data_IF_432186108810
#
_entry.id   IF_432186108810
#
_cell.length_a   1.000
_cell.length_b   1.000
_cell.length_c   1.000
_cell.angle_alpha   90.00
_cell.angle_beta   90.00
_cell.angle_gamma   90.00
#
_symmetry.space_group_name_H-M   'P 1'
#
loop_
_entity.id
_entity.type
_entity.pdbx_description
1 polymer ?
#
# COMPACT_ATOMS: atom_id res chain seq x y z
N UNK A 1 -25.46 4.17 -1.57
CA UNK A 1 -26.95 4.29 -2.79
C UNK A 1 -26.61 4.97 -3.71
N UNK A 2 -26.08 6.68 -2.94
CA UNK A 2 -26.14 7.69 -4.15
C UNK A 2 -24.80 7.35 -4.95
N UNK A 3 -23.74 6.76 -4.97
CA UNK A 3 -22.67 6.79 -6.05
C UNK A 3 -23.16 5.54 -6.79
N UNK A 4 -23.81 4.83 -6.46
CA UNK A 4 -24.38 3.30 -7.22
C UNK A 4 -24.97 3.73 -8.30
N UNK A 5 -25.62 5.16 -8.84
CA UNK A 5 -26.55 5.79 -9.80
C UNK A 5 -26.01 6.81 -10.55
N UNK A 6 -25.01 7.58 -9.48
CA UNK A 6 -24.22 8.87 -9.85
C UNK A 6 -22.48 8.42 -9.42
N UNK A 7 -22.28 9.59 -10.28
CA UNK A 7 -20.56 10.05 -10.09
C UNK A 7 -20.17 10.92 -9.10
N UNK A 8 -19.52 10.50 -7.89
CA UNK A 8 -19.01 11.64 -6.56
C UNK A 8 -17.88 12.09 -6.86
N UNK A 9 -17.60 13.10 -7.14
CA UNK A 9 -15.91 13.81 -6.75
C UNK A 9 -16.03 14.60 -5.99
N UNK A 10 -14.71 13.75 -5.13
CA UNK A 10 -14.23 14.35 -3.83
C UNK A 10 -12.86 14.97 -3.78
N UNK A 11 -12.61 16.24 -3.20
CA UNK A 11 -11.00 17.12 -3.80
C UNK A 11 -10.45 17.40 -2.53
N UNK A 12 -9.58 17.92 -2.05
CA UNK A 12 -8.88 18.29 -1.19
C UNK A 12 -9.73 19.17 -0.05
N UNK A 13 -9.46 19.66 0.87
CA UNK A 13 -10.24 21.09 1.34
C UNK A 13 -9.10 22.05 1.04
N UNK A 14 -9.94 23.17 0.39
CA UNK A 14 -9.13 24.73 -0.21
C UNK A 14 -8.00 25.44 0.95
N UNK A 15 -8.28 25.11 2.32
CA UNK A 15 -7.04 24.92 3.10
C UNK A 15 -5.70 24.44 3.24
N UNK A 16 -5.68 23.73 2.74
CA UNK A 16 -4.19 22.96 2.43
C UNK A 16 -3.34 23.65 1.07
N UNK A 17 -3.29 24.61 1.69
CA UNK A 17 -2.25 25.26 0.73
C UNK A 17 -1.03 24.86 0.71
N UNK A 18 -0.94 23.49 1.22
CA UNK A 18 0.65 22.90 1.05
C UNK A 18 0.59 21.72 0.35
N UNK A 19 -0.43 21.78 -0.28
CA UNK A 19 -0.98 20.87 -1.42
C UNK A 19 -1.10 19.40 -0.82
N UNK A 20 -0.88 19.15 0.58
CA UNK A 20 -1.12 17.96 0.96
C UNK A 20 -2.01 16.82 0.69
N UNK A 21 -2.46 15.91 0.54
CA UNK A 21 -3.07 15.01 -0.11
C UNK A 21 -4.05 14.33 1.20
N UNK A 22 -5.46 14.11 1.36
CA UNK A 22 -5.85 13.43 2.32
C UNK A 22 -5.82 11.94 2.17
N UNK A 23 -6.52 11.28 2.90
CA UNK A 23 -6.69 9.74 2.97
C UNK A 23 -7.84 9.53 2.14
N UNK A 24 -7.53 8.79 0.81
CA UNK A 24 -8.17 7.67 -0.26
C UNK A 24 -9.64 7.42 0.18
N UNK A 25 -8.81 6.42 0.94
CA UNK A 25 -10.17 5.22 1.75
C UNK A 25 -11.29 6.50 2.46
N UNK A 26 -11.22 7.24 2.79
CA UNK A 26 -12.72 8.20 3.12
C UNK A 26 -13.75 8.09 2.19
N UNK A 27 -13.28 8.46 0.62
CA UNK A 27 -13.83 8.57 -0.29
C UNK A 27 -14.55 7.10 -1.35
N UNK A 28 -13.32 6.02 -1.18
CA UNK A 28 -13.30 5.31 -2.07
C UNK A 28 -14.44 3.90 -0.84
N UNK A 29 -14.77 3.79 0.27
CA UNK A 29 -15.35 3.03 1.26
C UNK A 29 -17.01 3.40 0.88
N UNK A 30 -17.03 4.57 0.52
CA UNK A 30 -18.23 4.95 0.62
C UNK A 30 -18.75 5.04 -0.68
N UNK A 31 -17.60 4.67 -2.18
CA UNK A 31 -18.18 4.28 -3.36
C UNK A 31 -18.03 5.44 -3.80
N UNK A 32 -17.03 6.61 -3.69
CA UNK A 32 -16.81 7.67 -4.51
C UNK A 32 -15.57 7.49 -5.25
N UNK A 33 -16.28 7.92 -6.63
CA UNK A 33 -15.62 7.51 -7.88
C UNK A 33 -14.20 8.89 -8.07
N UNK A 34 -14.54 9.63 -8.59
CA UNK A 34 -13.47 10.94 -8.35
C UNK A 34 -13.08 11.07 -7.25
N UNK A 35 -12.12 10.46 -6.66
CA UNK A 35 -11.25 11.07 -5.50
C UNK A 35 -10.30 11.42 -5.96
N UNK A 36 -10.14 13.08 -6.14
CA UNK A 36 -9.14 14.08 -6.90
C UNK A 36 -7.99 14.13 -5.83
N UNK A 37 -6.51 14.17 -6.29
CA UNK A 37 -5.31 14.03 -5.61
C UNK A 37 -4.76 15.72 -5.98
N UNK A 38 -3.91 15.92 -5.53
CA UNK A 38 -2.41 17.22 -5.53
C UNK A 38 -1.62 15.96 -5.95
N UNK A 39 -1.66 15.92 -7.61
CA UNK A 39 -0.43 15.43 -8.54
C UNK A 39 0.91 15.60 -8.17
N UNK A 40 1.25 16.99 -7.98
CA UNK A 40 2.68 17.26 -8.09
C UNK A 40 3.39 17.08 -6.82
N UNK A 41 3.16 16.49 -5.93
CA UNK A 41 3.44 16.35 -4.45
C UNK A 41 4.05 14.90 -4.59
N UNK A 42 4.17 14.14 -3.62
CA UNK A 42 4.31 12.65 -2.82
C UNK A 42 4.45 12.59 -1.51
N UNK A 43 3.81 10.77 -1.28
CA UNK A 43 3.47 10.42 0.43
C UNK A 43 2.58 9.15 -0.12
N UNK A 44 1.96 9.12 0.86
CA UNK A 44 1.51 8.35 1.63
C UNK A 44 -0.22 7.65 0.57
N UNK A 45 -1.51 8.81 0.42
CA UNK A 45 -2.36 9.30 0.05
C UNK A 45 -1.99 8.76 -1.98
N UNK A 46 -0.61 9.82 -2.49
CA UNK A 46 -0.20 9.22 -3.78
C UNK A 46 -0.10 7.92 -4.10
N UNK A 47 1.21 7.02 -3.47
CA UNK A 47 0.90 5.73 -3.10
C UNK A 47 0.19 4.73 -3.37
N UNK A 48 -1.30 4.97 -2.24
CA UNK A 48 -2.26 3.88 -2.28
C UNK A 48 -2.98 4.52 -3.80
N UNK A 49 -3.14 5.56 -4.42
CA UNK A 49 -3.64 6.34 -5.15
C UNK A 49 -2.66 5.26 -6.66
N UNK A 50 -1.68 5.63 -6.71
CA UNK A 50 -0.72 4.79 -7.79
C UNK A 50 -1.26 2.93 -7.62
N UNK A 51 -1.55 2.71 -6.45
CA UNK A 51 -1.20 1.15 -6.18
C UNK A 51 -2.37 0.62 -6.40
N UNK A 52 -4.02 1.39 -6.19
CA UNK A 52 -5.03 1.08 -6.89
C UNK A 52 -5.22 1.26 -8.16
N UNK A 53 -4.82 2.22 -8.69
CA UNK A 53 -4.83 2.39 -10.29
C UNK A 53 -3.88 1.48 -11.01
N UNK A 54 -2.92 0.32 -10.34
CA UNK A 54 -2.08 -0.56 -11.32
C UNK A 54 -3.37 -1.86 -11.42
N UNK A 55 -4.05 -1.72 -10.80
CA UNK A 55 -5.62 -2.77 -11.12
C UNK A 55 -6.05 -2.65 -12.53
N UNK A 56 -6.48 -3.30 -13.03
CA UNK A 56 -7.37 -3.53 -14.66
C UNK A 56 -6.27 -2.79 -15.41
N UNK A 57 -5.03 -3.47 -15.60
CA UNK A 57 -3.87 -3.01 -16.20
C UNK A 57 -3.20 -1.56 -16.30
N UNK A 58 -3.84 -1.15 -15.76
CA UNK A 58 -3.27 0.61 -15.67
C UNK A 58 -3.42 1.56 -15.82
N UNK A 59 -5.24 1.63 -16.67
CA UNK A 59 -6.25 1.99 -17.40
C UNK A 59 -6.99 3.11 -17.01
N UNK A 60 -6.68 3.48 -15.32
CA UNK A 60 -7.09 4.78 -14.61
C UNK A 60 -8.64 4.52 -14.12
N UNK A 61 -9.74 2.87 -14.78
CA UNK A 61 -10.66 2.49 -14.40
C UNK A 61 -10.60 1.21 -13.21
N UNK A 62 -11.17 1.48 -12.17
CA UNK A 62 -11.20 -0.21 -11.43
C UNK A 62 -12.87 -0.19 -11.13
N UNK A 63 -13.30 -1.74 -11.20
CA UNK A 63 -14.30 -2.00 -10.70
C UNK A 63 -14.89 -1.96 -9.43
N UNK A 64 -15.87 -0.96 -8.96
CA UNK A 64 -16.14 -1.16 -7.43
C UNK A 64 -16.73 -2.55 -7.33
N UNK A 65 -16.50 -2.91 -5.73
CA UNK A 65 -16.86 -3.95 -5.39
C UNK A 65 -18.38 -4.09 -5.56
N UNK A 66 -19.18 -5.15 -5.99
CA UNK A 66 -20.77 -5.48 -6.11
C UNK A 66 -21.53 -4.68 -4.64
N UNK A 67 -21.16 -4.68 -3.62
CA UNK A 67 -21.66 -4.80 -2.35
C UNK A 67 -21.80 -2.62 -2.43
N UNK A 68 -20.69 -1.91 -3.53
CA UNK A 68 -20.90 -1.05 -3.91
C UNK A 68 -21.69 -0.45 -4.89
N UNK A 69 -22.02 -1.43 -6.00
CA UNK A 69 -22.64 -1.45 -6.98
C UNK A 69 -24.09 -1.75 -6.55
N UNK A 70 -24.80 -2.57 -5.72
CA UNK A 70 -26.22 -3.47 -5.77
C UNK A 70 -26.47 -3.03 -4.69
N UNK A 71 -27.62 -2.99 -4.68
CA UNK A 71 -28.28 -2.71 -3.23
C UNK A 71 -28.80 -4.44 -3.14
N UNK A 72 -28.69 -4.82 -1.82
CA UNK A 72 -29.51 -6.32 -1.38
C UNK A 72 -30.49 -6.55 -1.64
N UNK A 73 -30.73 -7.75 -2.17
CA UNK A 73 -32.50 -8.55 -2.25
C UNK A 73 -33.39 -7.85 -0.81
N UNK A 74 -32.66 -7.28 0.29
CA UNK A 74 -33.23 -6.53 0.97
C UNK A 74 -33.04 -5.30 1.08
N UNK A 75 -33.04 -4.34 0.10
CA UNK A 75 -32.60 -3.02 -0.07
C UNK A 75 -31.66 -2.60 1.26
N UNK A 76 -30.67 -3.14 1.75
CA UNK A 76 -29.67 -3.28 2.47
C UNK A 76 -28.27 -2.26 1.83
N UNK A 77 -27.94 -1.31 2.49
CA UNK A 77 -26.40 -1.09 2.12
C UNK A 77 -25.41 -0.53 2.75
N UNK A 78 -24.46 -1.25 1.98
CA UNK A 78 -22.92 -1.19 2.99
C UNK A 78 -22.95 -0.24 4.17
N UNK A 79 -22.82 -0.37 5.14
CA UNK A 79 -22.51 0.40 6.17
C UNK A 79 -20.90 0.00 6.20
N UNK A 80 -20.08 1.35 5.85
CA UNK A 80 -18.60 1.16 6.77
C UNK A 80 -18.69 0.98 7.72
N UNK A 81 -18.92 1.70 8.99
CA UNK A 81 -19.00 1.26 10.37
C UNK A 81 -19.46 0.00 10.70
N UNK A 82 -19.97 -0.73 9.90
CA UNK A 82 -20.34 -2.02 10.57
C UNK A 82 -19.88 -2.86 11.13
N UNK A 83 -19.33 -3.49 12.22
CA UNK A 83 -18.70 -4.66 12.77
C UNK A 83 -18.69 -5.63 11.99
N UNK A 84 -18.28 -5.52 10.65
CA UNK A 84 -17.93 -6.92 9.87
C UNK A 84 -17.01 -8.27 10.37
N UNK A 85 -17.14 -9.36 9.81
CA UNK A 85 -16.87 -10.54 9.91
C UNK A 85 -15.31 -10.69 8.94
N UNK A 86 -14.46 -11.66 9.41
CA UNK A 86 -13.58 -11.24 8.39
C UNK A 86 -13.80 -12.50 7.45
N UNK A 87 -13.21 -11.90 6.04
CA UNK A 87 -13.14 -12.61 5.21
C UNK A 87 -12.41 -13.89 4.84
N UNK A 88 -11.56 -13.69 4.91
CA UNK A 88 -10.00 -14.56 4.49
C UNK A 88 -9.25 -13.55 5.71
N UNK A 89 -7.78 -14.33 5.75
CA UNK A 89 -6.48 -13.85 6.19
C UNK A 89 -5.34 -13.99 5.18
N UNK A 90 -4.81 -12.82 4.64
CA UNK A 90 -3.48 -12.72 3.80
C UNK A 90 -2.04 -13.18 4.85
N UNK A 91 -1.59 -13.86 4.65
CA UNK A 91 -0.18 -14.43 5.16
C UNK A 91 0.60 -13.48 4.20
N UNK A 92 1.56 -13.06 4.41
CA UNK A 92 3.17 -12.11 3.76
C UNK A 92 3.95 -12.89 4.60
N UNK A 93 4.80 -13.07 3.93
CA UNK A 93 6.19 -13.61 4.14
C UNK A 93 7.34 -12.44 3.37
N UNK A 94 7.91 -11.89 3.92
CA UNK A 94 8.95 -11.30 3.22
C UNK A 94 10.45 -11.47 3.66
N UNK A 95 11.09 -12.48 2.50
CA UNK A 95 12.11 -13.50 2.54
C UNK A 95 13.15 -12.61 2.42
N UNK A 96 13.53 -11.61 1.17
CA UNK A 96 14.97 -10.90 1.27
C UNK A 96 14.79 -9.63 0.18
N UNK A 97 15.49 -8.57 0.37
CA UNK A 97 15.75 -7.39 -0.62
C UNK A 97 16.74 -7.35 -1.47
N UNK A 98 16.89 -7.06 -2.51
CA UNK A 98 17.85 -6.89 -3.22
C UNK A 98 17.61 -5.66 -4.13
N UNK A 99 18.68 -5.10 -4.96
CA UNK A 99 19.25 -4.06 -5.92
C UNK A 99 19.17 -2.69 -5.59
N UNK A 100 18.95 -2.22 -4.36
CA UNK A 100 19.15 -1.05 -3.89
C UNK A 100 21.42 -0.69 -4.42
N UNK A 101 22.19 -1.75 -4.13
CA UNK A 101 23.58 -1.59 -4.42
C UNK A 101 23.58 -0.93 -5.88
N UNK A 102 22.85 -1.34 -6.90
CA UNK A 102 22.84 -1.35 -8.41
C UNK A 102 21.95 0.18 -8.67
N UNK A 103 20.88 0.76 -8.15
CA UNK A 103 20.34 1.62 -8.46
C UNK A 103 20.61 3.16 -7.07
N UNK A 104 21.50 2.86 -6.38
CA UNK A 104 22.28 4.07 -5.33
C UNK A 104 23.46 3.89 -5.22
N UNK A 105 24.46 5.44 -5.27
CA UNK A 105 25.52 5.34 -4.35
C UNK A 105 25.67 4.39 -3.42
N UNK A 106 26.85 4.28 -2.92
CA UNK A 106 27.10 3.58 -1.53
C UNK A 106 27.04 4.53 -0.68
N UNK A 107 27.40 5.46 -0.95
CA UNK A 107 26.62 6.66 0.48
C UNK A 107 25.90 7.01 0.42
N UNK A 108 24.69 6.48 -0.23
CA UNK A 108 23.21 7.18 -0.66
C UNK A 108 22.58 7.19 0.76
N UNK A 109 22.79 5.89 1.15
CA UNK A 109 21.94 5.81 2.48
C UNK A 109 23.12 5.96 4.14
N UNK A 110 24.13 4.93 4.20
CA UNK A 110 25.41 5.43 5.00
C UNK A 110 26.77 5.75 4.38
N UNK A 111 27.33 7.21 4.50
CA UNK A 111 28.77 7.30 4.71
C UNK A 111 29.71 6.30 4.38
N UNK A 112 29.59 5.70 5.96
CA UNK A 112 30.54 4.75 6.26
C UNK A 112 30.45 3.27 6.42
N UNK A 113 29.31 3.13 6.48
CA UNK A 113 28.66 2.14 6.52
C UNK A 113 27.58 1.43 5.13
N UNK A 114 27.71 -0.02 4.85
CA UNK A 114 25.97 -0.55 4.15
C UNK A 114 25.37 0.00 5.13
N UNK A 115 23.73 0.19 4.49
CA UNK A 115 22.66 0.45 5.04
C UNK A 115 21.85 -1.02 6.12
N UNK A 116 21.25 -0.14 7.37
CA UNK A 116 20.14 -0.78 8.05
C UNK A 116 19.04 -1.35 7.74
N UNK A 117 19.19 -1.89 6.85
CA UNK A 117 17.87 -2.34 5.97
C UNK A 117 16.25 -2.86 7.25
N UNK A 118 15.35 -2.28 7.30
CA UNK A 118 13.88 -2.86 7.93
C UNK A 118 12.85 -2.69 6.97
N UNK A 119 11.72 -3.65 6.49
CA UNK A 119 10.43 -3.37 6.49
C UNK A 119 9.43 -3.37 6.99
N UNK A 120 8.47 -2.35 6.36
CA UNK A 120 7.05 -1.89 7.33
C UNK A 120 6.07 -3.00 6.20
N UNK A 121 5.22 -3.81 6.99
CA UNK A 121 3.81 -4.53 5.71
C UNK A 121 3.14 -4.47 6.58
N UNK A 122 1.88 -3.74 5.90
CA UNK A 122 0.48 -3.68 6.51
C UNK A 122 -0.84 -3.22 5.81
N UNK A 123 -1.83 -3.01 5.87
CA UNK A 123 -2.93 -3.02 5.07
C UNK A 123 -3.46 -1.59 5.18
N UNK A 124 -3.71 -1.22 4.21
CA UNK A 124 -4.55 0.28 3.90
C UNK A 124 -5.66 -0.32 3.40
N UNK A 125 -6.82 -0.17 3.83
CA UNK A 125 -8.29 -0.59 3.76
C UNK A 125 -9.29 0.42 4.89
N UNK A 126 -10.45 -0.64 5.29
CA UNK A 126 -11.19 -0.44 6.29
C UNK A 126 -10.39 0.24 7.56
N UNK A 127 -10.99 0.87 8.65
CA UNK A 127 -10.09 0.69 9.45
C UNK A 127 -10.15 -0.10 10.35
N UNK A 128 -10.95 -1.54 10.46
CA UNK A 128 -10.85 -2.37 11.70
C UNK A 128 -9.83 -3.17 10.53
N UNK A 129 -9.36 -3.37 9.11
CA UNK A 129 -8.40 -3.75 8.97
C UNK A 129 -6.91 -3.39 8.56
N UNK A 130 -6.82 -2.18 9.17
CA UNK A 130 -5.69 -0.85 9.01
C UNK A 130 -4.34 -1.64 10.09
N UNK A 131 -3.56 -1.60 9.49
CA UNK A 131 -2.43 -1.96 10.58
C UNK A 131 -1.05 -2.15 9.60
N UNK A 132 -0.43 -1.44 10.48
CA UNK A 132 0.92 -1.81 9.77
C UNK A 132 2.46 -2.55 10.95
N UNK A 133 2.72 -3.59 10.63
CA UNK A 133 3.91 -4.10 11.31
C UNK A 133 5.45 -4.53 10.66
N UNK A 134 6.28 -4.49 11.26
CA UNK A 134 7.66 -4.38 11.16
C UNK A 134 8.41 -5.24 11.34
N UNK A 135 9.67 -5.33 10.85
CA UNK A 135 10.57 -6.62 10.62
C UNK A 135 11.81 -6.23 11.29
N UNK A 136 12.50 -6.57 11.63
CA UNK A 136 13.67 -7.20 12.75
C UNK A 136 14.77 -6.10 11.23
N UNK A 137 15.63 -4.98 12.14
CA UNK A 137 16.26 -4.01 11.44
C UNK A 137 17.46 -5.18 11.00
N UNK A 138 17.90 -5.03 9.93
CA UNK A 138 19.73 -5.86 9.75
C UNK A 138 20.43 -5.04 9.60
N UNK A 139 21.66 -4.67 9.94
CA UNK A 139 22.23 -3.90 10.14
C UNK A 139 23.16 -4.38 8.99
N UNK A 140 24.08 -3.71 8.27
CA UNK A 140 24.94 -3.57 7.46
C UNK A 140 25.09 -4.24 6.25
N UNK A 141 23.81 -4.42 5.77
CA UNK A 141 23.82 -5.12 4.52
C UNK A 141 22.47 -4.56 3.31
N UNK A 142 23.04 -4.59 2.30
CA UNK A 142 22.79 -4.29 0.59
C UNK A 142 21.67 -5.22 0.27
N UNK A 143 21.84 -6.54 0.92
CA UNK A 143 20.73 -8.09 0.92
C UNK A 143 20.12 -8.01 1.86
N UNK A 144 19.46 -7.62 2.54
CA UNK A 144 18.52 -7.70 3.90
C UNK A 144 17.98 -9.21 3.77
N UNK A 145 18.05 -10.25 4.17
CA UNK A 145 17.05 -11.64 4.74
C UNK A 145 16.20 -11.29 5.75
N UNK A 146 15.34 -11.05 5.80
CA UNK A 146 14.24 -10.75 7.17
C UNK A 146 14.08 -12.42 7.64
N UNK A 147 13.42 -13.06 6.34
CA UNK A 147 12.31 -14.09 6.20
C UNK A 147 11.56 -14.37 7.21
N UNK A 148 10.41 -13.84 7.71
CA UNK A 148 9.43 -12.98 8.42
C UNK A 148 8.25 -12.91 7.63
N UNK A 149 7.35 -13.43 8.59
CA UNK A 149 5.88 -13.72 7.97
C UNK A 149 5.01 -12.71 8.94
N UNK A 150 3.73 -12.64 8.33
CA UNK A 150 2.90 -11.30 8.77
C UNK A 150 1.67 -11.82 8.34
N UNK A 151 0.59 -11.90 9.06
CA UNK A 151 -0.90 -12.21 9.47
C UNK A 151 -1.46 -11.13 9.37
N UNK A 152 -2.34 -10.84 8.38
CA UNK A 152 -3.79 -9.74 7.93
C UNK A 152 -5.10 -10.09 7.95
N UNK A 153 -6.11 -10.53 9.36
CA UNK A 153 -6.93 -11.18 8.97
C UNK A 153 -7.45 -9.37 8.59
N UNK A 154 -8.37 -9.78 7.41
CA UNK A 154 -9.12 -8.64 6.76
C UNK A 154 -10.71 -8.61 6.68
N UNK A 155 -11.74 -7.88 7.04
CA UNK A 155 -13.31 -8.01 7.03
C UNK A 155 -13.50 -7.34 5.23
N UNK A 156 -12.69 -6.16 4.57
CA UNK A 156 -12.74 -5.76 3.41
C UNK A 156 -11.69 -6.26 2.41
N UNK A 157 -11.53 -7.29 2.20
CA UNK A 157 -10.30 -7.94 1.28
C UNK A 157 -10.16 -7.23 -0.12
N UNK A 158 -11.66 -6.64 -0.63
CA UNK A 158 -12.22 -6.35 -1.98
C UNK A 158 -11.70 -4.63 -2.00
N UNK A 159 -11.63 -4.22 -0.68
CA UNK A 159 -11.43 -2.48 -0.91
C UNK A 159 -9.92 -2.18 0.09
N UNK A 160 -9.07 -3.27 0.24
CA UNK A 160 -7.92 -3.40 0.79
C UNK A 160 -6.59 -3.28 -0.32
N UNK A 161 -5.63 -2.81 0.38
CA UNK A 161 -4.11 -3.24 -0.40
C UNK A 161 -3.52 -3.25 0.37
N UNK A 162 -2.26 -4.10 0.39
CA UNK A 162 -0.85 -4.36 1.00
C UNK A 162 -0.12 -3.22 0.51
N UNK A 163 -0.05 -2.21 1.93
CA UNK A 163 1.32 -1.86 1.64
C UNK A 163 2.65 -2.07 2.32
N UNK A 164 3.40 -2.21 1.29
CA UNK A 164 4.99 -2.45 2.18
C UNK A 164 5.98 -0.86 1.55
N UNK A 165 6.38 -0.74 2.63
CA UNK A 165 8.21 0.41 2.92
C UNK A 165 9.07 -0.66 3.31
N UNK A 166 10.27 0.04 2.65
CA UNK A 166 11.62 -0.24 3.28
C UNK A 166 11.96 0.96 3.62
N UNK A 167 12.50 0.91 4.26
CA UNK A 167 13.71 1.85 5.44
C UNK A 167 15.33 1.45 5.79
N UNK A 168 15.82 2.49 6.09
CA UNK A 168 17.13 2.17 6.61
C UNK A 168 16.94 3.02 8.00
N UNK A 169 17.80 2.23 8.77
CA UNK A 169 17.34 2.56 10.10
C UNK A 169 18.56 3.60 10.51
N UNK A 170 18.30 5.14 10.83
CA UNK A 170 19.44 5.88 11.76
C UNK A 170 19.15 5.87 12.65
N UNK A 171 19.86 6.03 13.73
CA UNK A 171 19.66 6.48 15.61
C UNK A 171 19.47 7.45 15.56
N UNK A 172 19.88 8.58 14.98
CA UNK A 172 20.29 9.79 15.10
C UNK A 172 19.27 11.47 14.43
N UNK A 173 18.93 10.48 13.01
CA UNK A 173 18.21 11.18 12.43
C UNK A 173 16.97 9.84 12.17
N UNK A 174 16.25 10.94 11.04
CA UNK A 174 15.14 10.25 10.57
C UNK A 174 15.02 9.36 9.58
N UNK A 175 14.84 8.02 9.90
CA UNK A 175 15.18 6.82 8.99
C UNK A 175 14.59 7.22 7.37
N UNK A 176 15.66 6.79 6.72
CA UNK A 176 15.94 7.17 4.89
C UNK A 176 15.03 6.25 4.38
N UNK A 177 14.57 6.39 3.05
CA UNK A 177 13.49 6.01 2.66
C UNK A 177 14.44 5.05 1.50
N UNK A 178 14.09 3.68 1.70
CA UNK A 178 14.76 2.53 0.69
C UNK A 178 13.67 2.02 -0.27
N UNK A 179 12.05 2.54 0.08
CA UNK A 179 11.29 2.43 -1.03
C UNK A 179 10.08 1.89 -0.68
N UNK A 180 8.95 1.99 -1.77
CA UNK A 180 7.54 1.53 -1.19
C UNK A 180 6.82 0.96 -2.53
N UNK A 181 5.82 -0.05 -2.38
CA UNK A 181 4.45 -0.42 -3.03
C UNK A 181 3.53 -0.63 -2.41
N UNK A 182 2.42 -0.25 -3.17
CA UNK A 182 0.75 -0.34 -3.02
C UNK A 182 0.24 -1.68 -4.08
N UNK A 183 0.05 -2.30 -2.84
CA UNK A 183 -0.95 -3.64 -4.16
C UNK A 183 -1.90 -3.88 -3.45
N UNK A 184 -2.89 -4.19 -4.84
CA UNK A 184 -4.71 -4.63 -4.51
C UNK A 184 -4.46 -5.77 -4.01
N UNK A 185 -5.15 -5.93 -2.63
CA UNK A 185 -5.27 -7.40 -2.39
C UNK A 185 -6.10 -8.20 -3.54
N UNK A 186 -6.78 -7.84 -3.95
CA UNK A 186 -7.68 -8.65 -4.72
C UNK A 186 -6.66 -8.85 -6.17
N UNK A 187 -6.16 -8.16 -6.40
CA UNK A 187 -5.22 -8.66 -7.39
C UNK A 187 -3.79 -8.83 -7.18
N UNK A 188 -3.61 -9.32 -5.94
CA UNK A 188 -2.46 -10.57 -5.36
C UNK A 188 -2.86 -12.33 -5.98
N UNK A 189 -1.38 -12.43 -6.46
CA UNK A 189 -1.55 -13.77 -6.98
C UNK A 189 -0.81 -14.58 -6.10
N UNK A 190 -1.04 -15.65 -5.32
CA UNK A 190 -0.76 -16.63 -4.30
C UNK A 190 0.86 -17.27 -4.28
N UNK A 191 1.89 -17.58 -4.06
CA UNK A 191 2.89 -17.95 -4.58
C UNK A 191 3.97 -17.19 -4.07
N UNK A 192 5.53 -17.14 -4.21
CA UNK A 192 6.16 -16.71 -4.47
C UNK A 192 6.46 -15.76 -5.46
N UNK A 193 6.39 -14.03 -4.83
CA UNK A 193 6.65 -13.51 -6.24
C UNK A 193 7.88 -12.32 -6.07
N UNK A 194 8.59 -12.02 -7.10
CA UNK A 194 9.19 -10.69 -7.03
C UNK A 194 8.87 -9.90 -7.08
N UNK A 195 8.64 -8.88 -5.87
CA UNK A 195 8.16 -7.35 -5.82
C UNK A 195 8.94 -6.16 -6.08
N UNK A 196 8.71 -5.32 -7.09
CA UNK A 196 9.51 -4.24 -7.64
C UNK A 196 8.66 -2.83 -6.42
N UNK A 197 10.13 -2.00 -5.96
CA UNK A 197 9.84 -0.99 -5.22
C UNK A 197 9.62 -0.05 -5.71
N UNK A 198 9.35 1.57 -5.36
CA UNK A 198 8.94 2.55 -5.96
C UNK A 198 9.62 3.61 -5.21
N UNK A 199 10.23 4.72 -5.54
CA UNK A 199 10.73 5.69 -5.18
C UNK A 199 9.49 6.79 -4.26
N UNK A 200 9.55 7.91 -3.42
CA UNK A 200 9.17 8.69 -2.63
C UNK A 200 7.98 9.01 -3.86
N UNK A 201 8.14 9.32 -5.13
CA UNK A 201 7.41 10.01 -6.08
C UNK A 201 6.46 8.66 -6.46
N UNK A 202 6.92 7.73 -6.10
CA UNK A 202 6.33 6.25 -7.08
C UNK A 202 6.83 5.78 -8.16
N UNK A 203 7.75 6.57 -8.82
CA UNK A 203 8.66 5.92 -9.92
C UNK A 203 9.41 4.76 -9.38
N UNK A 204 9.11 3.95 -10.46
CA UNK A 204 9.49 2.38 -10.45
C UNK A 204 11.27 2.07 -10.02
N UNK A 205 11.82 1.99 -9.33
CA UNK A 205 13.20 1.68 -9.24
C UNK A 205 13.63 0.13 -10.91
N UNK A 206 14.73 0.46 -11.03
CA UNK A 206 15.30 -0.41 -12.22
C UNK A 206 15.70 -1.69 -11.71
N UNK A 207 16.11 -2.15 -10.51
CA UNK A 207 16.71 -3.03 -9.76
C UNK A 207 16.23 -3.71 -8.55
N UNK A 208 15.81 -2.72 -7.70
CA UNK A 208 14.87 -2.77 -6.53
C UNK A 208 13.99 -3.34 -6.32
N UNK A 209 13.84 -5.11 -5.86
CA UNK A 209 12.28 -5.65 -5.34
C UNK A 209 12.63 -6.33 -4.07
N UNK A 210 11.63 -6.76 -4.04
CA UNK A 210 11.34 -7.67 -2.40
C UNK A 210 11.19 -9.07 -2.91
N UNK A 211 11.46 -9.91 -2.56
CA UNK A 211 11.00 -11.51 -2.78
C UNK A 211 10.07 -12.07 -1.78
N UNK A 212 8.69 -11.87 -1.70
CA UNK A 212 7.98 -12.06 -1.18
C UNK A 212 6.97 -13.59 -1.32
N UNK A 213 5.74 -13.72 0.04
CA UNK A 213 5.37 -15.20 -0.55
C UNK A 213 3.88 -14.78 0.19
N UNK A 214 2.96 -14.48 -0.79
CA UNK A 214 1.54 -14.43 -0.15
C UNK A 214 0.62 -15.53 -0.17
N UNK A 215 -0.11 -15.82 0.53
CA UNK A 215 -1.18 -16.95 1.08
C UNK A 215 -2.42 -16.37 1.13
N UNK A 216 -3.31 -16.95 0.66
CA UNK A 216 -4.87 -16.35 1.22
C UNK A 216 -5.71 -17.67 1.95
N UNK A 217 -5.70 -17.71 3.08
CA UNK A 217 -5.94 -18.72 4.13
C UNK A 217 -7.39 -18.22 4.46
#
# INVERSE_FOLDING_TARGET
RFTQRNILRVYPKGTRVDSSNYNPMIGWIHGAQMVAFNMQGYGRSLWLMHGMFRANGGCGYVKKPDFLLKASSLNEVFDPKAKLRVKTTLKVTVFKGEGWYFDFRHTHFDAYSPPDFYARVGIAGAPADTVMKKTKILEDDWLPSWNEQFEFPLTLPEMAMLRVEVHEYDMSEKDDFGGQTCLPISELRSGIRAVPLHSRKGERYKSVKLLMKFEFV
#
